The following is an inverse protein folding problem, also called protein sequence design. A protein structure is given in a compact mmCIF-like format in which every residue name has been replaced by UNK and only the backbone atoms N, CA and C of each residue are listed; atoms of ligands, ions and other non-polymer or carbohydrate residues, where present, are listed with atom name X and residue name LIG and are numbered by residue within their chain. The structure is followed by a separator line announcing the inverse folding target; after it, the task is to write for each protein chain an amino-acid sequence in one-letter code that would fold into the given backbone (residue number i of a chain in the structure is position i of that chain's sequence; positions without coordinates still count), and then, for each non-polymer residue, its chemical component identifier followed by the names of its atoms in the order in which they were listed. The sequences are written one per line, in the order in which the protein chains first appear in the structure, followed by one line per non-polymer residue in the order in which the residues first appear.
data_IF_762366008836
#
_entry.id   IF_762366008836
#
_cell.length_a   1.000
_cell.length_b   1.000
_cell.length_c   1.000
_cell.angle_alpha   90.00
_cell.angle_beta   90.00
_cell.angle_gamma   90.00
#
_symmetry.space_group_name_H-M   'P 1'
#
loop_
_entity.id
_entity.type
_entity.pdbx_description
1 polymer ?
#
# COMPACT_ATOMS: atom_id res chain seq x y z
N UNK A 1 -3.20 3.51 -8.98
CA UNK A 1 -3.51 3.34 -7.54
C UNK A 1 -4.99 4.02 -7.93
N UNK A 2 -5.82 3.57 -7.50
CA UNK A 2 -7.03 4.13 -7.48
C UNK A 2 -8.26 4.21 -6.13
N UNK A 3 -7.79 5.34 -5.93
CA UNK A 3 -8.81 5.54 -4.44
C UNK A 3 -10.13 6.67 -5.08
N UNK A 4 -11.26 5.65 -4.76
CA UNK A 4 -12.13 5.43 -5.12
C UNK A 4 -12.79 6.32 -3.85
N UNK A 5 -13.77 7.37 -4.11
CA UNK A 5 -14.03 8.02 -3.06
C UNK A 5 -15.67 8.26 -2.81
N UNK A 6 -16.23 7.24 -3.51
CA UNK A 6 -17.32 6.69 -3.58
C UNK A 6 -17.69 5.28 -3.39
N UNK A 7 -17.93 5.02 -2.34
CA UNK A 7 -18.56 3.53 -2.32
C UNK A 7 -19.67 2.81 -3.35
N UNK A 8 -19.25 1.69 -3.92
CA UNK A 8 -20.49 0.71 -4.67
C UNK A 8 -20.02 0.95 -6.32
N UNK A 9 -18.96 2.33 -6.35
CA UNK A 9 -18.35 1.77 -8.00
C UNK A 9 -16.91 1.03 -8.20
N UNK A 10 -16.54 0.66 -7.15
CA UNK A 10 -15.02 0.21 -7.76
C UNK A 10 -14.90 -1.22 -8.59
N UNK A 11 -15.85 -1.78 -8.74
CA UNK A 11 -15.80 -2.17 -9.74
C UNK A 11 -16.12 -2.41 -11.05
N UNK A 12 -17.12 -1.28 -11.22
CA UNK A 12 -17.00 -0.24 -12.38
C UNK A 12 -15.81 -0.07 -12.81
N UNK A 13 -15.05 0.61 -11.97
CA UNK A 13 -13.89 1.34 -12.01
C UNK A 13 -13.12 0.30 -12.21
N UNK A 14 -12.68 -0.11 -12.15
CA UNK A 14 -11.55 -1.60 -12.30
C UNK A 14 -12.19 -2.31 -13.92
N UNK A 15 -13.76 -2.66 -13.85
CA UNK A 15 -13.47 -2.80 -15.67
C UNK A 15 -13.31 -1.78 -16.22
N UNK A 16 -13.35 -0.56 -16.22
CA UNK A 16 -13.32 0.51 -16.94
C UNK A 16 -11.53 0.86 -17.25
N UNK A 17 -10.97 0.31 -16.24
CA UNK A 17 -9.19 0.18 -15.85
C UNK A 17 -8.79 -0.88 -17.13
N UNK A 18 -9.74 -1.79 -16.54
CA UNK A 18 -9.04 -3.22 -17.34
C UNK A 18 -9.30 -3.26 -19.00
N UNK A 19 -11.06 -2.02 -19.22
CA UNK A 19 -11.45 -1.59 -20.78
C UNK A 19 -10.13 -1.16 -21.62
N UNK A 20 -9.18 -0.50 -20.73
CA UNK A 20 -8.31 0.25 -21.52
C UNK A 20 -6.76 -0.21 -21.60
N UNK A 21 -6.64 -1.80 -21.19
CA UNK A 21 -5.40 -2.71 -21.16
C UNK A 21 -4.49 -1.95 -20.16
N UNK A 22 -5.29 -1.18 -19.16
CA UNK A 22 -4.10 -1.11 -17.65
C UNK A 22 -4.01 -2.14 -16.76
N UNK A 23 -3.12 -2.75 -17.04
CA UNK A 23 -3.08 -3.98 -16.19
C UNK A 23 -2.51 -3.76 -14.56
N UNK A 24 -1.42 -2.70 -14.41
CA UNK A 24 -1.01 -1.98 -13.11
C UNK A 24 -1.49 -1.45 -12.39
N UNK A 25 -2.93 -2.02 -12.31
CA UNK A 25 -3.84 -0.83 -11.57
C UNK A 25 -4.06 -1.86 -9.87
N UNK A 26 -4.73 -1.32 -9.03
CA UNK A 26 -5.07 -1.54 -7.46
C UNK A 26 -6.41 -0.71 -7.11
N UNK A 27 -7.24 -1.01 -6.75
CA UNK A 27 -8.18 -0.13 -5.43
C UNK A 27 -7.38 -0.11 -4.16
N UNK A 28 -7.01 1.06 -3.75
CA UNK A 28 -6.78 2.09 -2.53
C UNK A 28 -7.92 2.03 -1.58
N UNK A 29 -7.44 2.38 -0.67
CA UNK A 29 -8.65 2.58 0.40
C UNK A 29 -10.24 2.04 0.67
N UNK A 30 -10.20 0.93 0.17
CA UNK A 30 -11.45 0.70 0.01
C UNK A 30 -12.38 0.09 1.56
N UNK A 31 -13.72 0.24 1.42
CA UNK A 31 -14.31 -0.05 2.82
C UNK A 31 -14.38 -1.30 2.73
N UNK A 32 -14.04 -2.03 4.26
CA UNK A 32 -14.12 -3.60 4.74
C UNK A 32 -15.34 -4.58 4.11
N UNK A 33 -16.40 -3.55 4.07
CA UNK A 33 -17.34 -4.75 3.34
C UNK A 33 -17.29 -4.79 1.61
N UNK A 34 -16.54 -4.09 1.11
CA UNK A 34 -16.49 -3.70 -0.64
C UNK A 34 -15.10 -5.00 -0.45
N UNK A 35 -13.83 -4.90 0.31
CA UNK A 35 -12.81 -5.32 0.41
C UNK A 35 -12.41 -6.84 0.61
N UNK A 36 -14.24 -7.63 2.01
CA UNK A 36 -14.40 -8.56 1.88
C UNK A 36 -15.69 -9.33 1.12
N UNK A 37 -16.04 -8.53 0.48
CA UNK A 37 -17.10 -9.20 -0.41
C UNK A 37 -16.17 -9.97 -1.91
N UNK A 38 -15.19 -8.61 -2.33
CA UNK A 38 -14.40 -8.86 -3.80
C UNK A 38 -13.56 -9.53 -3.54
N UNK A 39 -12.49 -9.78 -2.55
CA UNK A 39 -11.83 -10.70 -2.27
C UNK A 39 -12.16 -12.07 -2.49
N UNK A 40 -13.01 -12.14 -1.98
CA UNK A 40 -13.56 -13.77 -2.04
C UNK A 40 -14.40 -13.84 -3.31
N UNK A 41 -14.88 -13.31 -3.72
CA UNK A 41 -15.04 -13.20 -5.51
C UNK A 41 -13.67 -13.33 -6.27
N UNK A 42 -12.86 -13.06 -5.81
CA UNK A 42 -11.39 -13.43 -6.61
C UNK A 42 -10.64 -11.81 -6.92
N UNK A 43 -11.45 -10.98 -6.11
CA UNK A 43 -10.78 -9.81 -6.72
C UNK A 43 -9.58 -9.21 -6.25
N UNK A 44 -7.89 -9.85 -6.95
CA UNK A 44 -7.26 -9.21 -6.15
C UNK A 44 -6.62 -8.13 -6.00
N UNK A 45 -6.92 -7.63 -7.18
CA UNK A 45 -6.64 -5.95 -7.63
C UNK A 45 -7.11 -4.65 -6.19
N UNK A 46 -6.82 -5.37 -4.99
CA UNK A 46 -7.41 -4.54 -3.97
C UNK A 46 -5.87 -4.36 -2.77
N UNK A 47 -5.86 -3.40 -2.07
CA UNK A 47 -4.78 -2.99 -0.95
C UNK A 47 -5.34 -3.43 0.20
N UNK A 48 -4.80 -4.13 0.83
CA UNK A 48 -5.58 -4.11 2.21
C UNK A 48 -4.64 -3.07 3.27
N UNK A 49 -4.92 -2.11 4.12
CA UNK A 49 -4.68 -1.29 4.85
C UNK A 49 -4.03 -1.86 5.73
N UNK A 50 -2.81 -1.33 6.23
CA UNK A 50 -1.68 -1.59 7.34
C UNK A 50 -1.16 -0.47 8.02
N UNK A 51 -1.20 -0.24 9.29
CA UNK A 51 -0.49 1.67 10.36
C UNK A 51 -0.24 0.39 11.57
N UNK A 52 -0.22 2.01 11.89
CA UNK A 52 0.14 2.01 13.61
C UNK A 52 -1.23 1.17 14.24
N UNK A 53 -2.48 2.22 13.79
CA UNK A 53 -3.55 1.54 13.92
C UNK A 53 -4.80 0.41 13.39
N UNK A 54 -4.05 0.17 12.34
CA UNK A 54 -4.67 -1.05 11.46
C UNK A 54 -3.86 -2.59 11.31
N UNK A 55 -3.76 -3.67 12.28
CA UNK A 55 -3.26 -4.20 12.45
C UNK A 55 -2.58 -4.79 11.48
N UNK A 56 -1.22 -5.62 11.73
CA UNK A 56 -0.73 -6.27 10.51
C UNK A 56 -1.19 -7.99 10.46
N UNK A 57 -2.24 -8.44 11.66
CA UNK A 57 -3.07 -9.50 11.54
C UNK A 57 -3.41 -9.66 10.34
N UNK A 58 -4.40 -8.38 9.38
CA UNK A 58 -5.21 -8.10 8.58
C UNK A 58 -4.79 -9.00 7.61
N UNK A 59 -3.03 -8.05 6.91
CA UNK A 59 -2.41 -8.54 5.72
C UNK A 59 -2.55 -10.07 6.00
N UNK A 60 -2.07 -10.69 7.01
CA UNK A 60 -2.39 -12.55 7.41
C UNK A 60 -2.88 -12.81 6.54
N UNK A 61 -3.97 -12.46 7.08
CA UNK A 61 -5.51 -12.71 6.52
C UNK A 61 -6.07 -12.64 5.56
N UNK A 62 -5.54 -11.42 4.36
CA UNK A 62 -5.60 -11.25 3.16
C UNK A 62 -4.52 -11.49 2.30
N UNK A 63 -3.47 -12.01 2.98
CA UNK A 63 -2.39 -12.45 1.84
C UNK A 63 -2.61 -13.28 0.62
N UNK A 64 -3.52 -14.70 0.52
CA UNK A 64 -4.08 -15.36 -0.15
C UNK A 64 -5.08 -14.77 -1.10
N UNK A 65 -5.86 -13.87 -0.83
CA UNK A 65 -7.13 -12.60 -1.23
C UNK A 65 -6.79 -11.88 -1.70
N UNK A 66 -5.54 -11.02 -1.79
CA UNK A 66 -5.29 -9.75 -2.36
C UNK A 66 -3.71 -9.76 -2.55
N UNK A 67 -3.34 -8.43 -3.50
CA UNK A 67 -1.95 -8.70 -4.31
C UNK A 67 -1.02 -7.64 -3.43
N UNK A 68 -2.07 -6.84 -3.15
CA UNK A 68 -1.41 -5.25 -2.24
C UNK A 68 -1.72 -4.96 -0.63
N UNK A 69 -0.66 -4.42 0.02
CA UNK A 69 -1.14 -3.88 1.11
C UNK A 69 -0.48 -2.29 0.44
N UNK A 70 -1.07 -2.04 1.44
CA UNK A 70 -1.51 0.37 1.65
C UNK A 70 -0.56 0.08 2.87
N UNK A 71 0.71 0.65 2.90
CA UNK A 71 1.24 0.58 4.19
C UNK A 71 1.03 2.31 4.63
N UNK A 72 0.25 2.57 5.32
CA UNK A 72 0.21 4.02 5.64
C UNK A 72 1.14 4.58 7.54
N UNK A 73 1.59 5.43 6.78
CA UNK A 73 2.73 6.25 7.94
C UNK A 73 2.24 7.49 8.55
N UNK A 74 0.99 7.15 9.32
CA UNK A 74 0.61 8.66 9.93
C UNK A 74 1.58 8.87 10.98
N UNK A 75 1.84 8.06 11.92
CA UNK A 75 2.74 8.86 13.07
C UNK A 75 4.35 8.37 12.92
N UNK A 76 4.38 7.26 12.59
CA UNK A 76 5.76 6.89 11.78
C UNK A 76 5.73 5.71 11.05
N UNK A 77 6.72 5.09 11.27
CA UNK A 77 7.23 4.14 10.13
C UNK A 77 6.88 2.54 10.56
N UNK A 78 5.81 1.99 10.07
CA UNK A 78 5.13 0.68 11.24
C UNK A 78 6.03 -0.25 10.43
N UNK A 79 7.28 -0.31 10.72
CA UNK A 79 8.25 -1.96 10.21
C UNK A 79 9.09 -2.28 11.33
N UNK A 80 8.90 -3.51 11.17
CA UNK A 80 9.82 -4.42 12.27
C UNK A 80 9.57 -5.51 11.83
N UNK A 81 10.93 -6.15 12.46
CA UNK A 81 10.86 -8.27 11.38
C UNK A 81 9.38 -8.63 11.42
N UNK A 82 8.73 -8.74 11.78
CA UNK A 82 7.24 -9.29 12.16
C UNK A 82 6.61 -8.74 10.72
N UNK A 83 6.75 -7.23 10.77
CA UNK A 83 5.75 -6.65 9.60
C UNK A 83 6.44 -7.15 8.26
N UNK A 84 7.54 -7.20 8.30
CA UNK A 84 8.63 -7.63 7.04
C UNK A 84 8.31 -8.45 6.59
N UNK A 85 8.07 -9.70 7.42
CA UNK A 85 7.87 -10.90 7.27
C UNK A 85 6.39 -10.93 6.78
N UNK A 86 5.46 -10.50 7.32
CA UNK A 86 3.66 -10.68 7.28
C UNK A 86 3.93 -9.65 5.67
N UNK A 87 4.29 -8.77 5.06
CA UNK A 87 4.10 -8.41 4.07
C UNK A 87 5.43 -8.86 3.14
N UNK A 88 6.29 -10.08 3.14
CA UNK A 88 6.65 -10.60 1.91
C UNK A 88 6.24 -11.65 1.26
N UNK A 89 6.42 -11.54 -0.28
CA UNK A 89 5.50 -11.61 -1.42
C UNK A 89 4.24 -11.12 -1.79
N UNK A 90 3.92 -10.16 -0.83
CA UNK A 90 2.62 -8.54 -1.49
C UNK A 90 3.67 -7.61 -1.89
N UNK A 91 2.95 -7.14 -3.09
CA UNK A 91 3.26 -6.21 -3.42
C UNK A 91 3.04 -4.86 -2.20
N UNK A 92 3.91 -4.04 -2.37
CA UNK A 92 3.14 -3.16 -0.86
C UNK A 92 3.93 -1.65 -1.54
N UNK A 93 2.65 -0.80 -1.24
CA UNK A 93 2.91 0.66 -1.55
C UNK A 93 3.35 1.50 -0.14
N UNK A 94 3.56 2.09 -0.27
CA UNK A 94 4.19 2.92 1.48
C UNK A 94 3.59 4.49 0.82
N UNK A 95 2.91 4.82 2.60
CA UNK A 95 2.61 6.22 2.19
C UNK A 95 4.13 7.20 2.50
N UNK A 96 4.34 7.73 1.86
CA UNK A 96 5.36 9.09 2.25
C UNK A 96 5.13 9.76 3.68
N UNK A 97 5.66 10.10 4.43
CA UNK A 97 5.75 10.66 5.66
C UNK A 97 5.60 12.00 5.39
N UNK A 98 5.56 12.44 4.11
CA UNK A 98 5.13 14.31 3.69
C UNK A 98 4.00 14.18 3.61
N UNK A 99 3.24 13.39 3.06
CA UNK A 99 1.58 13.11 3.09
C UNK A 99 1.20 13.54 4.42
N UNK A 100 1.78 12.96 5.49
CA UNK A 100 1.01 13.59 7.23
C UNK A 100 2.43 14.78 7.65
N UNK A 101 2.76 15.37 6.26
CA UNK A 101 3.15 16.95 7.03
C UNK A 101 5.03 16.83 7.56
N UNK A 102 5.46 15.36 7.61
CA UNK A 102 6.61 14.97 7.84
C UNK A 102 8.10 14.12 6.72
N UNK A 103 8.18 15.64 6.11
CA UNK A 103 8.99 14.88 5.15
C UNK A 103 10.39 15.19 5.22
N UNK A 104 11.03 15.58 6.76
CA UNK A 104 12.14 14.85 7.27
C UNK A 104 12.43 13.87 7.46
N UNK A 105 11.15 12.83 7.83
CA UNK A 105 11.37 12.03 8.19
C UNK A 105 11.96 10.27 7.21
N UNK A 106 11.60 11.34 5.69
CA UNK A 106 12.15 10.23 4.42
C UNK A 106 13.52 9.84 4.59
N UNK A 107 14.97 10.13 4.51
CA UNK A 107 16.08 9.50 4.68
C UNK A 107 15.93 9.00 6.31
N UNK A 108 15.44 9.02 7.18
CA UNK A 108 15.03 7.90 8.15
C UNK A 108 13.99 6.87 8.14
N UNK A 109 13.46 6.59 7.42
CA UNK A 109 12.16 5.60 6.89
C UNK A 109 13.30 4.82 5.85
N UNK A 110 13.92 5.45 5.05
CA UNK A 110 15.10 5.08 3.77
C UNK A 110 16.00 4.19 4.86
N UNK A 111 16.84 4.95 6.13
CA UNK A 111 17.58 3.69 6.84
C UNK A 111 17.14 2.76 7.59
N UNK A 112 15.84 2.90 8.09
CA UNK A 112 14.61 1.87 9.00
C UNK A 112 14.42 0.66 7.76
N UNK A 113 14.37 0.75 6.70
CA UNK A 113 14.02 -0.17 5.85
C UNK A 113 15.10 -0.76 4.94
N UNK A 114 16.10 -0.37 4.77
CA UNK A 114 17.34 -0.63 4.52
C UNK A 114 18.01 -1.67 5.54
N UNK A 115 17.69 -0.83 6.81
CA UNK A 115 17.99 -2.03 8.06
C UNK A 115 17.32 -3.72 8.22
N UNK A 116 16.22 -3.51 8.10
CA UNK A 116 15.20 -4.37 7.67
C UNK A 116 15.22 -5.59 6.54
N UNK A 117 16.04 -4.76 5.60
CA UNK A 117 16.45 -5.53 4.23
C UNK A 117 14.55 -5.66 3.24
N UNK A 118 13.88 -4.59 3.40
CA UNK A 118 12.83 -4.00 3.03
C UNK A 118 12.81 -3.00 1.68
N UNK A 119 12.25 -3.39 0.86
CA UNK A 119 11.79 -2.18 -0.28
C UNK A 119 10.56 -2.58 -0.84
N UNK A 120 9.87 -1.19 -0.43
CA UNK A 120 8.40 -1.56 -0.96
C UNK A 120 8.19 -1.36 -2.45
N UNK A 121 7.24 -1.64 -3.07
CA UNK A 121 7.24 -2.10 -4.81
C UNK A 121 7.00 -0.76 -5.41
N UNK A 122 6.11 0.57 -4.40
CA UNK A 122 5.63 1.44 -4.44
C UNK A 122 5.67 2.54 -3.36
N UNK A 123 6.14 3.88 -3.84
CA UNK A 123 5.44 4.99 -2.80
C UNK A 123 4.62 5.73 -3.26
N UNK A 124 3.52 6.20 -2.27
CA UNK A 124 2.94 7.47 -2.65
C UNK A 124 3.06 8.49 -2.04
N UNK A 125 3.79 9.28 -3.06
CA UNK A 125 4.67 10.81 -2.68
C UNK A 125 3.82 12.29 -4.09
N UNK A 126 4.82 13.18 -3.25
CA UNK A 126 4.47 14.39 -3.74
C UNK A 126 5.50 14.76 -4.94
N UNK A 127 5.69 14.98 -6.25
CA UNK A 127 6.71 15.19 -6.73
C UNK A 127 7.81 15.46 -6.82
N UNK A 128 7.83 16.77 -5.86
CA UNK A 128 9.23 17.18 -5.06
C UNK A 128 9.77 16.27 -4.05
N UNK A 129 9.45 15.33 -4.12
CA UNK A 129 10.12 14.22 -3.31
C UNK A 129 10.49 13.20 -3.79
N UNK A 130 9.93 12.77 -4.92
CA UNK A 130 10.51 11.53 -5.68
C UNK A 130 12.10 11.46 -6.16
N UNK A 131 12.75 12.89 -6.53
CA UNK A 131 14.05 12.59 -6.39
C UNK A 131 14.66 11.92 -5.25
N UNK A 132 14.20 11.59 -4.06
CA UNK A 132 14.78 11.43 -2.79
C UNK A 132 15.14 9.98 -2.46
N UNK A 133 13.42 9.64 -3.15
CA UNK A 133 12.85 8.17 -3.66
C UNK A 133 13.81 7.29 -4.24
N UNK A 134 14.00 8.40 -5.82
CA UNK A 134 15.17 7.76 -6.44
C UNK A 134 16.37 7.56 -6.32
N UNK A 135 16.58 8.18 -5.33
CA UNK A 135 18.55 8.39 -5.11
C UNK A 135 18.66 7.26 -4.35
N UNK A 136 17.84 6.91 -3.04
CA UNK A 136 17.83 5.42 -1.84
C UNK A 136 17.65 4.64 -2.89
N UNK A 137 19.06 3.67 -2.90
CA UNK A 137 18.86 2.27 -2.85
C UNK A 137 19.30 1.46 -1.65
N UNK A 138 18.23 0.36 -1.90
CA UNK A 138 18.45 -0.16 -0.25
C UNK A 138 19.05 -1.21 -0.67
#
# INVERSE_FOLDING_TARGET
MLNVKEAGIEAEVLRCVRARGISHAFLLDVEFPYLYRASRAGERAIAVRYSEDEPIELVDRYRTRVDWVWIDTITRLPLDERAVGALNGLKTCLVCPERWGRPGDIPAYQSRMAGLGFTPTAVMTALPYVPQWRAWRP
#
